data_IF_271026586518
#
_entry.id   IF_271026586518
#
_cell.length_a   1.000
_cell.length_b   1.000
_cell.length_c   1.000
_cell.angle_alpha   90.00
_cell.angle_beta   90.00
_cell.angle_gamma   90.00
#
_symmetry.space_group_name_H-M   'P 1'
#
loop_
_entity.id
_entity.type
_entity.pdbx_description
1 polymer ?
#
# COMPACT_ATOMS: atom_id res chain seq x y z
N UNK A 1 -1.78 -31.87 0.97
CA UNK A 1 -1.54 -32.64 2.01
C UNK A 1 -1.97 -34.20 1.33
N UNK A 2 -1.88 -34.47 -0.32
CA UNK A 2 -2.38 -36.00 -0.39
C UNK A 2 -1.10 -36.58 -1.59
N UNK A 3 -0.08 -36.20 -1.15
CA UNK A 3 0.91 -36.70 -2.26
C UNK A 3 2.44 -37.36 -1.96
N UNK A 4 2.55 -37.03 -0.31
CA UNK A 4 3.07 -37.59 0.77
C UNK A 4 2.94 -39.28 1.20
N UNK A 5 1.74 -39.82 0.57
CA UNK A 5 1.63 -40.85 0.71
C UNK A 5 1.92 -42.00 -0.19
N UNK A 6 2.46 -41.92 -1.42
CA UNK A 6 2.32 -42.53 -2.90
C UNK A 6 4.72 -42.70 -2.96
N UNK A 7 5.08 -42.30 -2.15
CA UNK A 7 6.64 -41.98 -2.19
C UNK A 7 7.49 -42.61 -1.54
N UNK A 8 6.63 -43.09 -0.84
CA UNK A 8 7.14 -44.42 0.46
C UNK A 8 6.80 -46.24 0.21
N UNK A 9 6.63 -46.14 -1.19
CA UNK A 9 6.89 -47.98 -1.95
C UNK A 9 8.06 -47.64 -2.62
N UNK A 10 8.86 -47.25 -2.80
CA UNK A 10 10.05 -47.16 -3.85
C UNK A 10 11.41 -47.50 -3.43
N UNK A 11 11.80 -47.16 -1.98
CA UNK A 11 13.13 -47.25 -1.51
C UNK A 11 13.26 -48.20 -0.93
N UNK A 12 12.91 -49.63 -1.09
CA UNK A 12 12.65 -50.66 -0.11
C UNK A 12 13.51 -52.52 -1.30
N UNK A 13 14.11 -52.32 -2.87
CA UNK A 13 14.84 -53.26 -3.40
C UNK A 13 15.44 -52.95 -4.11
N UNK A 14 17.32 -52.99 -3.16
CA UNK A 14 18.19 -53.33 -4.39
C UNK A 14 18.50 -54.64 -4.56
N UNK A 15 17.72 -55.17 -5.16
CA UNK A 15 17.63 -56.30 -5.96
C UNK A 15 17.42 -56.68 -7.42
N UNK A 16 16.76 -55.60 -8.41
CA UNK A 16 16.64 -55.78 -9.74
C UNK A 16 18.28 -55.17 -10.38
N UNK A 17 19.08 -54.63 -10.61
CA UNK A 17 20.07 -54.32 -10.43
C UNK A 17 21.23 -54.84 -10.75
N UNK A 18 21.23 -56.20 -9.47
CA UNK A 18 22.17 -57.05 -8.86
C UNK A 18 21.78 -58.84 -9.97
N UNK A 19 20.48 -58.43 -10.32
CA UNK A 19 20.04 -59.40 -10.79
C UNK A 19 21.05 -59.81 -12.35
N UNK A 20 20.71 -58.39 -13.31
CA UNK A 20 21.23 -58.56 -14.48
C UNK A 20 23.01 -58.40 -14.33
N UNK A 21 23.18 -57.88 -13.44
CA UNK A 21 25.13 -58.01 -13.67
C UNK A 21 25.51 -59.72 -12.96
N UNK A 22 24.81 -59.97 -12.50
CA UNK A 22 25.03 -61.69 -12.20
C UNK A 22 24.28 -62.35 -13.43
N UNK A 23 23.27 -62.35 -14.03
CA UNK A 23 23.37 -63.17 -15.57
C UNK A 23 24.47 -62.78 -16.60
N UNK A 24 25.05 -61.54 -16.29
CA UNK A 24 25.64 -61.19 -17.42
C UNK A 24 27.45 -61.86 -16.83
N UNK A 25 27.80 -62.40 -15.16
CA UNK A 25 28.42 -62.56 -15.29
C UNK A 25 28.47 -64.63 -14.51
N UNK A 26 27.07 -64.58 -14.57
CA UNK A 26 27.85 -66.37 -15.26
C UNK A 26 27.73 -66.96 -16.22
N UNK A 27 27.19 -66.33 -17.36
CA UNK A 27 28.15 -66.63 -19.16
C UNK A 27 28.93 -66.26 -19.81
N UNK A 28 30.30 -65.57 -18.59
CA UNK A 28 31.59 -64.90 -18.54
C UNK A 28 32.80 -66.34 -18.21
N UNK A 29 31.97 -67.55 -18.10
CA UNK A 29 32.99 -68.86 -17.87
C UNK A 29 34.12 -69.02 -18.92
N UNK A 30 35.12 -67.82 -19.24
CA UNK A 30 36.39 -68.32 -19.79
C UNK A 30 36.91 -69.48 -19.60
N UNK A 31 36.21 -70.65 -20.42
CA UNK A 31 37.41 -72.17 -20.03
C UNK A 31 37.91 -71.99 -20.62
N UNK A 32 39.72 -71.94 -20.33
CA UNK A 32 40.98 -71.91 -20.38
C UNK A 32 41.15 -73.19 -21.27
N UNK A 33 40.36 -73.93 -21.93
CA UNK A 33 40.34 -75.01 -22.61
C UNK A 33 42.04 -74.63 -23.65
N UNK A 34 43.26 -74.67 -23.29
CA UNK A 34 43.80 -74.85 -23.66
C UNK A 34 44.69 -76.21 -24.49
N UNK A 35 44.88 -76.01 -25.86
CA UNK A 35 45.61 -76.97 -26.47
C UNK A 35 44.44 -78.56 -26.61
N UNK A 36 44.11 -78.19 -28.43
CA UNK A 36 44.14 -79.07 -29.13
C UNK A 36 43.32 -78.90 -30.09
N UNK A 37 44.11 -78.06 -30.68
CA UNK A 37 43.78 -77.76 -32.58
C UNK A 37 44.60 -76.50 -33.03
N UNK A 38 46.25 -77.12 -33.04
CA UNK A 38 47.25 -76.28 -33.33
C UNK A 38 48.19 -77.04 -34.21
N UNK A 39 47.97 -78.39 -34.02
CA UNK A 39 48.62 -79.56 -34.58
C UNK A 39 47.91 -80.16 -36.19
N UNK A 40 47.15 -79.78 -36.38
CA UNK A 40 46.26 -80.59 -37.39
C UNK A 40 46.46 -79.97 -38.78
N UNK A 41 47.09 -78.67 -39.33
CA UNK A 41 47.04 -78.26 -40.03
C UNK A 41 48.22 -78.52 -41.19
N UNK A 42 49.53 -78.29 -40.00
CA UNK A 42 50.92 -78.27 -40.42
C UNK A 42 51.26 -80.09 -40.68
N UNK A 43 50.61 -80.79 -39.57
CA UNK A 43 50.46 -82.55 -39.75
C UNK A 43 50.04 -83.13 -41.07
N UNK A 44 49.10 -82.27 -41.77
CA UNK A 44 48.06 -82.71 -42.62
C UNK A 44 48.69 -82.13 -43.75
N UNK A 45 49.85 -81.35 -44.08
CA UNK A 45 50.77 -80.66 -44.91
C UNK A 45 51.94 -81.89 -44.85
N UNK A 46 52.41 -81.69 -43.78
CA UNK A 46 53.46 -83.22 -43.97
C UNK A 46 52.94 -84.14 -44.48
N UNK A 47 51.86 -85.31 -44.01
CA UNK A 47 51.31 -86.23 -44.27
C UNK A 47 51.19 -85.75 -46.03
N UNK A 48 50.50 -84.99 -46.37
CA UNK A 48 50.29 -84.66 -48.13
C UNK A 48 51.49 -84.60 -49.05
N UNK A 49 52.40 -84.13 -48.45
CA UNK A 49 53.74 -83.89 -49.05
C UNK A 49 54.44 -84.97 -48.79
N UNK A 50 54.54 -86.10 -47.53
CA UNK A 50 55.18 -87.25 -47.74
C UNK A 50 54.60 -88.15 -48.33
N UNK A 51 53.13 -88.32 -48.58
CA UNK A 51 52.47 -89.02 -49.54
C UNK A 51 52.67 -88.80 -51.21
N UNK A 52 52.84 -87.61 -51.89
CA UNK A 52 53.23 -87.22 -52.83
C UNK A 52 54.68 -87.47 -52.92
N UNK A 53 55.90 -87.38 -52.00
CA UNK A 53 57.20 -88.27 -52.41
C UNK A 53 57.46 -89.89 -52.86
N UNK A 54 56.15 -90.59 -51.76
CA UNK A 54 55.83 -91.96 -52.24
C UNK A 54 55.08 -92.10 -53.45
N UNK A 55 54.88 -91.35 -53.88
CA UNK A 55 53.44 -91.53 -55.56
C UNK A 55 54.57 -90.93 -56.81
N UNK A 56 55.69 -90.41 -56.14
CA UNK A 56 56.74 -89.99 -57.15
C UNK A 56 57.42 -91.34 -57.69
N UNK A 57 57.53 -92.58 -57.03
CA UNK A 57 58.51 -93.36 -57.25
C UNK A 57 58.13 -94.48 -58.25
N UNK A 58 56.64 -94.80 -58.51
CA UNK A 58 55.70 -95.82 -59.73
C UNK A 58 54.86 -95.39 -60.10
N UNK A 59 55.14 -94.17 -61.04
CA UNK A 59 53.85 -93.61 -61.48
C UNK A 59 54.34 -92.45 -63.01
N UNK A 60 54.09 -92.23 -64.06
CA UNK A 60 53.92 -91.84 -65.04
C UNK A 60 53.99 -90.15 -64.78
N UNK A 61 54.41 -89.12 -64.82
CA UNK A 61 54.85 -87.76 -64.38
C UNK A 61 53.52 -87.00 -64.72
N UNK A 62 52.28 -87.61 -65.24
CA UNK A 62 51.00 -86.71 -65.62
C UNK A 62 50.13 -86.89 -64.21
N UNK A 63 50.48 -88.05 -63.54
CA UNK A 63 49.17 -88.41 -62.82
C UNK A 63 49.66 -87.57 -61.37
N UNK A 64 50.97 -87.20 -60.70
CA UNK A 64 51.37 -86.69 -60.11
C UNK A 64 50.86 -84.94 -59.75
N UNK A 65 51.26 -84.31 -61.26
CA UNK A 65 50.99 -83.34 -60.75
C UNK A 65 49.35 -82.87 -61.19
N UNK A 66 48.49 -83.27 -61.45
CA UNK A 66 47.00 -83.66 -61.35
C UNK A 66 46.19 -83.43 -59.41
N UNK A 67 47.24 -84.50 -59.17
CA UNK A 67 47.03 -84.97 -57.73
C UNK A 67 47.49 -83.42 -56.97
N UNK A 68 48.48 -83.13 -57.20
CA UNK A 68 49.15 -82.09 -56.65
C UNK A 68 48.33 -80.42 -56.57
N UNK A 69 47.91 -80.47 -58.22
CA UNK A 69 46.92 -79.47 -58.39
C UNK A 69 45.39 -79.23 -57.65
N UNK A 70 44.71 -80.66 -57.45
CA UNK A 70 43.42 -80.91 -56.72
C UNK A 70 44.19 -80.53 -55.39
N UNK A 71 45.10 -80.65 -54.75
CA UNK A 71 45.45 -80.85 -53.00
C UNK A 71 45.71 -79.05 -53.11
N UNK A 72 46.20 -78.24 -53.37
CA UNK A 72 46.50 -77.30 -53.73
C UNK A 72 44.94 -76.87 -54.12
N UNK A 73 43.91 -76.77 -54.86
CA UNK A 73 42.70 -76.13 -54.83
C UNK A 73 41.72 -76.47 -53.60
N UNK A 74 42.00 -77.13 -53.06
CA UNK A 74 41.56 -77.79 -51.87
C UNK A 74 42.01 -77.03 -50.86
N UNK A 75 42.71 -76.94 -50.38
CA UNK A 75 43.46 -75.78 -49.27
C UNK A 75 43.76 -74.69 -49.66
N UNK A 76 43.21 -73.93 -50.99
CA UNK A 76 42.77 -72.76 -51.80
C UNK A 76 41.45 -72.85 -51.17
N UNK A 77 40.54 -73.76 -51.58
CA UNK A 77 39.12 -73.49 -51.40
C UNK A 77 39.01 -73.65 -49.94
N UNK A 78 39.73 -74.55 -48.99
CA UNK A 78 39.24 -74.64 -47.38
C UNK A 78 39.94 -73.30 -46.92
N UNK A 79 41.04 -72.78 -47.08
CA UNK A 79 41.81 -71.32 -46.86
C UNK A 79 40.64 -70.33 -46.91
N UNK A 80 40.23 -69.96 -48.09
CA UNK A 80 39.10 -69.20 -48.29
C UNK A 80 37.87 -69.20 -47.76
N UNK A 81 37.26 -70.51 -47.18
CA UNK A 81 36.17 -70.75 -46.38
C UNK A 81 36.53 -70.31 -45.24
N UNK A 82 37.55 -70.70 -44.55
CA UNK A 82 37.80 -70.17 -43.27
C UNK A 82 38.14 -68.84 -43.24
N UNK A 83 38.37 -68.27 -43.77
CA UNK A 83 38.57 -66.74 -44.05
C UNK A 83 37.87 -65.71 -44.32
N UNK A 84 36.52 -66.46 -45.06
CA UNK A 84 34.96 -65.94 -45.25
C UNK A 84 34.19 -66.47 -43.69
N UNK A 85 34.69 -67.14 -43.01
CA UNK A 85 34.20 -67.63 -41.74
C UNK A 85 34.45 -66.75 -41.04
N UNK A 86 35.73 -66.49 -40.40
CA UNK A 86 36.39 -65.76 -39.51
C UNK A 86 35.60 -64.25 -40.13
N UNK A 87 35.42 -63.45 -40.94
CA UNK A 87 34.92 -62.22 -41.58
C UNK A 87 33.84 -62.09 -41.19
N UNK A 88 32.93 -63.18 -41.36
CA UNK A 88 31.48 -63.07 -41.05
C UNK A 88 31.25 -63.40 -39.46
N UNK A 89 32.11 -64.07 -38.94
CA UNK A 89 31.99 -63.81 -37.40
C UNK A 89 32.52 -62.20 -36.78
N UNK A 90 33.45 -61.70 -37.67
CA UNK A 90 34.07 -60.65 -37.07
C UNK A 90 32.97 -59.33 -37.49
N UNK A 91 32.63 -59.50 -38.49
CA UNK A 91 31.32 -58.54 -38.99
C UNK A 91 29.98 -58.90 -37.52
N UNK A 92 29.34 -60.09 -37.82
CA UNK A 92 28.86 -60.21 -36.37
C UNK A 92 28.83 -59.64 -35.06
N UNK A 93 30.06 -59.58 -34.63
CA UNK A 93 30.75 -59.23 -33.75
C UNK A 93 30.74 -57.81 -33.65
N UNK A 94 31.40 -57.20 -34.29
CA UNK A 94 31.28 -55.68 -34.61
C UNK A 94 29.81 -55.07 -34.67
N UNK A 95 28.87 -55.54 -35.27
CA UNK A 95 27.20 -55.42 -35.34
C UNK A 95 27.08 -55.78 -33.73
N UNK A 96 27.03 -56.63 -33.53
CA UNK A 96 26.58 -57.05 -31.70
C UNK A 96 27.66 -55.65 -30.70
N UNK A 97 28.83 -55.35 -31.13
CA UNK A 97 29.25 -54.20 -30.27
C UNK A 97 28.74 -52.55 -30.54
N UNK A 98 28.58 -52.38 -31.78
CA UNK A 98 27.45 -51.32 -32.64
C UNK A 98 26.44 -51.36 -31.33
N UNK A 99 25.55 -52.71 -31.67
CA UNK A 99 24.23 -52.46 -30.95
C UNK A 99 23.96 -52.47 -29.37
N UNK A 100 25.24 -52.98 -28.97
CA UNK A 100 25.51 -52.98 -27.31
C UNK A 100 25.99 -51.23 -27.06
N UNK A 101 26.03 -50.49 -28.29
CA UNK A 101 26.95 -49.26 -28.08
C UNK A 101 25.92 -47.95 -28.24
N UNK A 102 25.00 -48.45 -29.07
CA UNK A 102 23.11 -47.51 -29.39
C UNK A 102 22.69 -48.09 -28.05
N UNK A 103 22.84 -48.82 -27.32
CA UNK A 103 22.05 -49.44 -26.08
C UNK A 103 22.92 -48.90 -25.13
N UNK A 104 23.52 -48.28 -24.90
CA UNK A 104 24.62 -47.37 -23.74
C UNK A 104 24.63 -45.69 -23.67
N UNK A 105 24.13 -45.30 -25.15
CA UNK A 105 24.53 -43.82 -25.23
C UNK A 105 23.87 -43.26 -24.44
N UNK A 106 22.22 -43.58 -24.31
CA UNK A 106 20.80 -42.71 -24.03
C UNK A 106 21.76 -42.80 -22.28
N UNK A 107 22.30 -43.90 -21.98
CA UNK A 107 22.61 -43.56 -19.92
C UNK A 107 23.90 -42.44 -20.19
N UNK A 108 24.63 -42.56 -21.16
CA UNK A 108 25.56 -41.49 -21.11
C UNK A 108 25.01 -39.79 -21.74
N UNK A 109 24.35 -39.83 -22.41
CA UNK A 109 23.29 -38.54 -22.35
C UNK A 109 23.19 -37.95 -21.60
N UNK A 110 21.83 -38.70 -20.68
CA UNK A 110 21.54 -38.53 -19.36
C UNK A 110 22.27 -37.72 -18.34
N UNK A 111 23.37 -38.45 -18.53
CA UNK A 111 25.02 -38.43 -17.81
C UNK A 111 25.57 -37.11 -17.99
N UNK A 112 25.28 -36.26 -18.84
CA UNK A 112 26.08 -35.46 -19.32
C UNK A 112 24.49 -34.07 -19.43
N UNK A 113 23.91 -34.88 -19.26
CA UNK A 113 22.25 -33.61 -19.31
C UNK A 113 22.12 -32.55 -17.92
N UNK A 114 22.00 -34.06 -16.79
CA UNK A 114 22.17 -33.58 -15.54
C UNK A 114 23.11 -32.84 -14.72
N UNK A 115 24.18 -32.85 -14.98
CA UNK A 115 25.06 -31.88 -14.16
C UNK A 115 24.95 -30.36 -14.91
N UNK A 116 24.29 -30.14 -16.10
CA UNK A 116 23.57 -29.17 -16.51
C UNK A 116 22.76 -28.55 -16.14
N UNK A 117 21.29 -29.48 -16.11
CA UNK A 117 19.87 -28.80 -15.93
C UNK A 117 19.67 -29.04 -13.91
N UNK A 118 20.66 -30.04 -13.47
CA UNK A 118 19.91 -29.98 -11.78
C UNK A 118 20.37 -28.44 -11.16
N UNK A 119 21.84 -27.61 -11.60
CA UNK A 119 22.32 -26.88 -10.53
C UNK A 119 21.09 -25.27 -11.15
N UNK A 120 20.55 -25.58 -12.94
CA UNK A 120 19.57 -24.71 -13.37
C UNK A 120 18.30 -24.60 -13.03
N UNK A 121 18.11 -25.72 -12.99
CA UNK A 121 16.40 -25.33 -11.88
C UNK A 121 16.33 -25.19 -10.98
N UNK A 122 17.47 -25.88 -9.72
CA UNK A 122 18.57 -25.45 -8.24
C UNK A 122 18.15 -23.81 -8.07
N UNK A 123 18.84 -23.22 -9.09
CA UNK A 123 18.97 -21.79 -9.07
C UNK A 123 17.67 -20.87 -9.54
N UNK A 124 16.93 -21.27 -10.27
CA UNK A 124 15.48 -21.03 -10.77
C UNK A 124 14.95 -20.79 -9.13
N UNK A 125 14.96 -22.00 -8.37
CA UNK A 125 13.69 -22.35 -7.48
C UNK A 125 14.46 -21.22 -6.28
N UNK A 126 16.10 -21.29 -6.03
CA UNK A 126 16.01 -20.50 -4.86
C UNK A 126 15.97 -18.56 -5.21
N UNK A 127 15.95 -18.80 -6.59
CA UNK A 127 15.29 -17.11 -7.09
C UNK A 127 13.96 -16.95 -6.67
N UNK A 128 12.93 -17.79 -7.27
CA UNK A 128 11.76 -17.78 -6.62
C UNK A 128 11.60 -17.65 -5.38
N UNK A 129 12.47 -18.56 -4.17
CA UNK A 129 12.29 -18.52 -2.62
C UNK A 129 12.97 -17.35 -2.19
N UNK A 130 13.80 -16.74 -2.58
CA UNK A 130 14.59 -15.04 -2.18
C UNK A 130 13.19 -13.99 -2.55
N UNK A 131 13.12 -13.54 -4.14
CA UNK A 131 12.01 -13.31 -4.65
C UNK A 131 10.62 -13.64 -3.47
N UNK A 132 10.34 -14.36 -3.44
CA UNK A 132 8.99 -14.56 -2.29
C UNK A 132 9.50 -14.47 -0.69
N UNK A 133 10.11 -14.63 -0.48
CA UNK A 133 10.17 -14.13 1.26
C UNK A 133 10.95 -12.68 0.97
N UNK A 134 11.59 -12.02 -0.52
CA UNK A 134 11.80 -10.47 -0.23
C UNK A 134 10.41 -10.14 0.01
N UNK A 135 9.69 -9.99 -1.35
CA UNK A 135 8.56 -9.59 -1.36
C UNK A 135 7.56 -9.60 -0.30
N UNK A 136 7.33 -10.78 0.29
CA UNK A 136 6.75 -11.13 1.68
C UNK A 136 7.14 -10.20 2.89
N UNK A 137 8.12 -10.02 3.07
CA UNK A 137 8.91 -9.04 4.32
C UNK A 137 8.49 -7.94 3.62
N UNK A 138 8.48 -7.24 2.33
CA UNK A 138 8.16 -5.98 2.09
C UNK A 138 6.49 -5.70 1.88
N UNK A 139 6.02 -6.39 1.86
CA UNK A 139 4.14 -7.14 2.49
C UNK A 139 4.15 -6.02 3.62
N UNK A 140 4.95 -7.53 4.39
CA UNK A 140 4.59 -7.09 6.05
C UNK A 140 4.80 -6.00 6.82
N UNK A 141 6.10 -5.61 5.93
CA UNK A 141 6.79 -3.66 6.92
C UNK A 141 5.63 -2.72 5.76
N UNK A 142 5.01 -2.74 4.65
CA UNK A 142 4.50 -1.87 4.06
C UNK A 142 2.85 -2.11 5.20
N UNK A 143 2.31 -3.08 5.47
CA UNK A 143 0.80 -3.40 6.05
C UNK A 143 1.02 -2.73 7.26
N UNK A 144 2.39 -3.09 7.85
CA UNK A 144 2.59 -2.77 9.42
C UNK A 144 3.18 -1.14 9.79
N UNK A 145 3.59 -0.46 8.76
CA UNK A 145 3.28 1.25 8.29
C UNK A 145 2.28 1.46 8.30
N UNK A 146 1.48 0.89 7.28
CA UNK A 146 -0.12 1.48 6.78
C UNK A 146 -0.78 1.29 8.35
N UNK A 147 -1.17 -0.02 8.92
CA UNK A 147 -1.52 0.25 10.32
C UNK A 147 -1.33 1.00 11.43
N UNK A 148 -0.14 1.52 11.67
CA UNK A 148 0.31 2.47 12.45
C UNK A 148 -0.21 4.04 12.08
N UNK A 149 0.47 4.22 10.75
CA UNK A 149 -0.13 5.33 10.00
C UNK A 149 -1.92 5.87 10.17
N UNK A 150 -2.47 4.72 9.71
CA UNK A 150 -4.31 4.52 10.22
C UNK A 150 -4.63 4.61 10.94
N UNK A 151 -3.95 4.12 12.80
CA UNK A 151 -3.93 4.25 14.21
C UNK A 151 -3.81 5.54 14.46
N UNK A 152 -1.95 6.52 14.35
CA UNK A 152 -2.42 7.96 14.36
C UNK A 152 -2.78 8.89 13.39
N UNK A 153 -3.72 8.80 12.57
CA UNK A 153 -4.77 9.15 12.10
C UNK A 153 -6.03 9.29 12.21
N UNK A 154 -6.05 8.50 13.42
CA UNK A 154 -7.84 7.93 13.93
C UNK A 154 -8.69 7.37 13.57
N UNK A 155 -8.19 7.18 12.00
CA UNK A 155 -9.23 6.47 11.42
C UNK A 155 -10.01 5.17 11.98
N UNK A 156 -9.56 4.58 13.53
CA UNK A 156 -10.59 4.23 14.11
C UNK A 156 -11.87 3.71 14.22
N UNK A 157 -12.75 4.84 13.92
CA UNK A 157 -14.15 4.85 13.79
C UNK A 157 -15.12 5.45 12.85
N UNK A 158 -14.06 6.05 11.76
CA UNK A 158 -14.80 5.90 10.54
C UNK A 158 -14.74 6.02 9.24
N UNK A 159 -15.54 4.98 8.36
CA UNK A 159 -15.03 4.99 6.71
C UNK A 159 -14.15 5.89 5.77
N UNK A 160 -13.56 5.42 4.95
CA UNK A 160 -12.71 6.01 4.21
C UNK A 160 -13.56 7.07 3.00
N UNK A 161 -12.58 7.83 2.50
CA UNK A 161 -12.82 9.12 1.23
C UNK A 161 -13.73 10.26 1.34
N UNK A 162 -14.60 9.88 2.72
CA UNK A 162 -15.42 11.30 2.99
C UNK A 162 -15.03 12.47 3.81
N UNK A 163 -13.77 11.85 4.39
CA UNK A 163 -13.03 12.17 5.47
C UNK A 163 -11.73 13.54 5.07
N UNK A 164 -11.47 13.46 4.27
CA UNK A 164 -10.09 14.38 3.28
C UNK A 164 -11.20 15.76 3.03
N UNK A 165 -12.03 15.54 2.72
CA UNK A 165 -13.26 16.63 2.07
C UNK A 165 -14.39 17.09 2.94
N UNK A 166 -14.10 16.01 4.27
CA UNK A 166 -14.60 16.70 5.31
C UNK A 166 -13.67 17.33 6.15
N UNK A 167 -12.13 16.75 6.06
CA UNK A 167 -11.35 18.00 6.63
C UNK A 167 -11.08 19.36 6.11
N UNK A 168 -11.40 19.23 4.48
CA UNK A 168 -11.04 20.75 4.05
C UNK A 168 -12.29 21.57 4.40
N UNK A 169 -13.70 21.00 4.61
CA UNK A 169 -14.83 21.56 4.96
C UNK A 169 -14.79 21.98 6.29
N UNK A 170 -14.24 21.01 7.35
CA UNK A 170 -13.77 21.67 8.50
C UNK A 170 -13.34 22.94 8.27
N UNK A 171 -11.49 22.71 7.95
CA UNK A 171 -10.82 24.21 8.18
C UNK A 171 -11.80 25.27 7.40
N UNK A 172 -12.06 25.56 6.12
CA UNK A 172 -13.24 26.51 5.84
C UNK A 172 -14.51 26.65 6.94
N UNK A 173 -14.92 26.05 7.52
CA UNK A 173 -16.02 26.14 8.69
C UNK A 173 -14.87 26.41 9.49
N UNK A 174 -14.16 26.26 10.03
CA UNK A 174 -13.10 26.93 11.44
C UNK A 174 -12.94 28.45 11.29
N UNK A 175 -12.31 28.29 9.39
CA UNK A 175 -12.28 30.23 9.37
C UNK A 175 -13.13 30.84 9.82
N UNK A 176 -14.45 30.36 8.80
CA UNK A 176 -15.68 31.19 8.77
C UNK A 176 -16.08 31.54 10.53
N UNK A 177 -16.15 30.62 11.58
CA UNK A 177 -16.22 30.38 13.16
C UNK A 177 -15.47 31.89 13.33
N UNK A 178 -13.99 31.45 12.98
CA UNK A 178 -12.83 32.34 13.72
C UNK A 178 -13.38 34.01 13.71
N UNK A 179 -13.63 34.30 12.06
CA UNK A 179 -14.37 35.20 11.32
C UNK A 179 -15.30 36.45 11.70
N UNK A 180 -16.53 35.49 11.98
CA UNK A 180 -17.65 35.24 13.03
C UNK A 180 -17.89 35.90 14.05
N UNK A 181 -17.03 35.52 14.63
CA UNK A 181 -16.81 35.56 16.44
C UNK A 181 -16.15 36.62 16.56
N UNK A 182 -15.80 37.24 16.28
CA UNK A 182 -14.52 38.35 16.27
C UNK A 182 -15.74 39.73 16.43
N UNK A 183 -16.20 40.19 15.11
CA UNK A 183 -17.30 40.99 15.35
C UNK A 183 -18.55 40.74 16.61
N UNK A 184 -18.75 39.66 16.90
CA UNK A 184 -19.57 39.73 18.27
C UNK A 184 -19.22 40.20 19.41
N UNK A 185 -17.63 40.34 19.89
CA UNK A 185 -17.12 40.76 21.21
C UNK A 185 -17.19 42.23 20.45
N UNK A 186 -16.85 42.54 19.65
CA UNK A 186 -16.74 44.16 19.18
C UNK A 186 -18.35 44.69 19.28
N UNK A 187 -19.13 44.24 18.37
CA UNK A 187 -20.58 44.61 18.77
C UNK A 187 -21.22 44.78 20.00
N UNK A 188 -20.69 43.75 21.01
CA UNK A 188 -21.21 44.12 22.18
C UNK A 188 -20.64 44.91 23.16
N UNK A 189 -18.85 45.23 22.79
CA UNK A 189 -17.98 46.40 23.17
C UNK A 189 -19.10 47.93 23.13
N UNK A 190 -19.25 48.14 21.50
CA UNK A 190 -20.31 49.14 21.22
C UNK A 190 -21.34 49.15 21.77
N UNK A 191 -22.52 48.25 22.14
CA UNK A 191 -23.26 48.48 23.06
C UNK A 191 -23.56 48.73 24.45
N UNK A 192 -22.62 48.65 25.04
CA UNK A 192 -21.99 49.05 26.15
C UNK A 192 -21.34 50.60 26.30
N UNK A 193 -20.95 50.97 25.30
CA UNK A 193 -20.52 52.51 24.85
C UNK A 193 -21.78 53.46 24.52
N UNK A 194 -22.72 52.53 23.93
CA UNK A 194 -24.20 53.29 23.62
C UNK A 194 -24.63 53.53 25.02
N UNK A 195 -24.50 52.54 25.76
CA UNK A 195 -25.58 52.80 27.09
C UNK A 195 -25.15 54.05 28.11
N UNK A 196 -23.64 53.88 27.83
CA UNK A 196 -22.97 54.97 28.67
C UNK A 196 -23.48 56.51 28.67
N UNK A 197 -23.53 56.74 26.92
CA UNK A 197 -23.97 57.72 25.97
C UNK A 197 -25.52 57.77 26.73
N UNK A 198 -26.46 57.27 26.84
CA UNK A 198 -27.52 57.37 27.56
C UNK A 198 -27.65 57.38 28.87
N UNK A 199 -27.09 56.43 29.38
CA UNK A 199 -26.77 57.31 31.01
C UNK A 199 -26.63 58.27 31.31
N UNK A 200 -25.73 59.34 30.28
CA UNK A 200 -25.28 60.22 30.37
C UNK A 200 -26.51 61.43 30.04
N UNK A 201 -26.97 61.09 29.32
CA UNK A 201 -28.31 61.91 28.64
C UNK A 201 -29.56 61.78 30.19
N UNK A 202 -29.81 60.54 30.43
CA UNK A 202 -30.71 60.69 31.71
C UNK A 202 -30.27 61.25 32.93
N UNK A 203 -28.69 61.33 33.17
CA UNK A 203 -27.83 62.55 34.27
C UNK A 203 -28.63 64.16 33.82
N UNK A 204 -28.06 64.31 32.68
CA UNK A 204 -28.55 65.57 32.10
C UNK A 204 -30.15 66.09 32.43
N UNK A 205 -30.85 65.03 31.87
CA UNK A 205 -32.37 65.37 32.40
C UNK A 205 -32.61 65.05 33.43
N UNK A 206 -31.69 64.96 34.92
CA UNK A 206 -32.04 64.89 36.23
C UNK A 206 -31.68 66.38 36.78
N UNK A 207 -30.71 66.84 36.16
CA UNK A 207 -30.43 67.95 36.32
C UNK A 207 -31.18 69.00 35.97
N UNK A 208 -31.97 68.90 34.30
CA UNK A 208 -32.53 69.95 34.24
C UNK A 208 -34.21 70.08 34.90
N UNK A 209 -34.45 68.82 35.44
CA UNK A 209 -35.73 68.34 36.14
C UNK A 209 -35.29 69.21 37.74
N UNK A 210 -34.28 68.78 38.10
CA UNK A 210 -33.77 69.67 39.36
C UNK A 210 -33.97 71.27 39.50
N UNK A 211 -33.66 71.97 37.68
CA UNK A 211 -33.91 73.18 38.01
C UNK A 211 -35.23 73.59 37.58
N UNK A 212 -36.50 72.59 37.06
CA UNK A 212 -37.60 73.41 36.60
C UNK A 212 -38.34 73.08 37.98
N UNK A 213 -37.67 72.23 39.05
CA UNK A 213 -38.43 72.25 40.73
C UNK A 213 -38.16 73.51 41.38
N UNK A 214 -37.24 74.19 40.74
CA UNK A 214 -36.65 75.54 41.47
C UNK A 214 -37.65 76.63 40.82
N UNK A 215 -37.73 76.50 39.66
CA UNK A 215 -38.65 77.62 39.16
C UNK A 215 -40.36 77.35 39.29
N UNK A 216 -40.91 76.12 39.43
CA UNK A 216 -41.85 75.59 39.78
C UNK A 216 -42.11 76.51 41.62
N UNK A 217 -41.25 76.44 42.58
CA UNK A 217 -41.27 76.73 43.49
C UNK A 217 -41.08 78.14 43.48
N UNK A 218 -40.08 78.61 42.87
CA UNK A 218 -39.97 80.06 42.69
C UNK A 218 -41.62 80.92 41.64
N UNK A 219 -42.54 80.27 41.29
CA UNK A 219 -43.55 80.47 40.70
C UNK A 219 -44.59 80.29 42.13
N UNK A 220 -44.81 79.27 42.58
CA UNK A 220 -45.57 79.76 43.92
C UNK A 220 -44.91 80.57 44.99
N UNK A 221 -43.84 80.74 45.08
CA UNK A 221 -44.08 82.22 46.15
C UNK A 221 -44.20 83.31 45.75
N UNK A 222 -43.57 83.47 44.53
CA UNK A 222 -44.18 84.89 43.58
C UNK A 222 -45.85 84.94 43.57
N UNK A 223 -46.41 84.19 43.30
CA UNK A 223 -47.81 83.98 43.24
C UNK A 223 -48.63 84.42 44.76
N UNK A 224 -47.33 83.39 45.88
CA UNK A 224 -48.18 83.87 47.18
C UNK A 224 -47.51 85.25 47.70
N UNK A 225 -46.50 86.00 47.04
CA UNK A 225 -46.66 87.53 47.23
C UNK A 225 -47.40 88.17 46.62
N UNK A 226 -47.61 87.93 45.56
CA UNK A 226 -48.68 88.92 44.24
C UNK A 226 -50.24 88.91 44.91
N UNK A 227 -50.79 86.88 45.57
CA UNK A 227 -51.74 87.18 46.32
C UNK A 227 -52.04 87.66 47.55
N UNK A 228 -50.80 88.35 48.68
CA UNK A 228 -50.86 89.18 49.63
C UNK A 228 -50.97 90.73 49.14
N UNK A 229 -49.96 90.98 48.09
CA UNK A 229 -50.22 92.56 47.50
C UNK A 229 -51.70 92.58 47.01
N UNK A 230 -52.38 91.62 46.51
CA UNK A 230 -53.90 92.27 45.73
C UNK A 230 -54.51 92.18 47.06
N UNK A 231 -54.85 91.15 48.03
CA UNK A 231 -55.05 91.98 49.17
C UNK A 231 -54.88 92.90 49.69
N UNK A 232 -53.66 93.42 50.15
CA UNK A 232 -54.03 94.48 50.68
C UNK A 232 -54.83 95.62 49.59
N UNK A 233 -54.48 95.17 48.60
CA UNK A 233 -54.80 96.87 47.51
C UNK A 233 -56.36 96.37 47.55
N UNK A 234 -57.20 95.02 47.97
CA UNK A 234 -58.29 95.16 47.69
C UNK A 234 -58.90 95.50 48.95
N UNK A 235 -58.30 95.89 50.68
CA UNK A 235 -58.64 96.29 51.58
C UNK A 235 -57.92 97.83 51.31
N UNK A 236 -57.42 98.10 50.87
CA UNK A 236 -56.95 99.89 50.54
C UNK A 236 -58.38 100.15 49.80
N UNK A 237 -58.72 99.46 48.70
CA UNK A 237 -59.52 100.14 47.81
C UNK A 237 -60.96 99.95 48.53
N UNK A 238 -61.18 99.05 49.11
CA UNK A 238 -62.44 99.27 50.38
C UNK A 238 -62.21 100.91 50.97
N UNK A 239 -61.37 100.83 51.52
CA UNK A 239 -61.01 101.93 52.36
C UNK A 239 -61.39 103.17 52.04
N UNK A 240 -61.15 103.44 50.55
CA UNK A 240 -61.32 104.65 50.35
C UNK A 240 -62.93 104.98 49.66
N UNK A 241 -63.43 103.82 49.61
CA UNK A 241 -65.00 103.61 49.55
C UNK A 241 -65.40 103.84 48.12
N UNK A 242 -66.20 104.75 47.35
CA UNK A 242 -67.11 105.27 46.37
C UNK A 242 -66.16 104.63 45.34
N UNK A 243 -64.68 105.66 45.35
CA UNK A 243 -63.57 105.81 44.45
C UNK A 243 -63.14 104.90 44.31
N UNK A 244 -62.77 104.11 45.37
CA UNK A 244 -61.68 102.88 45.39
C UNK A 244 -62.39 101.64 44.37
N UNK A 245 -63.60 101.74 44.17
CA UNK A 245 -64.76 100.79 43.34
C UNK A 245 -63.94 99.91 42.31
N UNK A 246 -63.71 100.34 41.69
CA UNK A 246 -62.46 100.04 40.21
C UNK A 246 -61.61 99.94 40.25
N UNK A 247 -60.60 99.89 41.59
CA UNK A 247 -59.36 99.07 42.40
C UNK A 247 -59.86 97.91 42.26
N UNK A 248 -60.63 97.56 43.37
CA UNK A 248 -61.57 97.27 43.95
C UNK A 248 -61.36 95.68 43.26
N UNK A 249 -62.20 95.64 41.71
CA UNK A 249 -62.25 94.96 41.03
C UNK A 249 -60.76 94.45 40.10
N UNK A 250 -59.89 95.13 40.13
CA UNK A 250 -58.67 94.91 39.42
C UNK A 250 -57.93 93.86 40.26
N UNK A 251 -58.14 94.54 41.88
CA UNK A 251 -57.08 93.63 43.20
C UNK A 251 -57.89 92.48 43.32
N UNK A 252 -59.12 91.99 42.99
CA UNK A 252 -59.86 90.85 43.18
C UNK A 252 -59.23 89.88 41.92
N UNK A 253 -59.41 90.34 40.66
CA UNK A 253 -59.16 89.49 39.64
C UNK A 253 -57.65 89.46 39.97
N UNK A 254 -56.39 90.10 40.05
CA UNK A 254 -55.13 90.29 40.53
C UNK A 254 -54.76 88.75 41.47
N UNK A 255 -55.57 89.10 42.34
CA UNK A 255 -55.71 87.72 43.49
C UNK A 255 -56.31 86.39 43.11
N UNK A 256 -57.25 86.32 41.91
CA UNK A 256 -57.83 85.16 41.34
C UNK A 256 -56.68 84.55 40.56
N UNK A 257 -56.03 85.00 39.81
CA UNK A 257 -54.68 84.91 38.86
C UNK A 257 -53.62 84.77 39.64
N UNK A 258 -53.18 85.25 40.89
CA UNK A 258 -52.04 84.62 41.93
C UNK A 258 -52.49 83.19 42.59
N UNK A 259 -54.02 82.87 42.68
CA UNK A 259 -53.90 81.69 43.62
C UNK A 259 -53.79 80.60 42.14
N UNK A 260 -54.45 81.11 40.58
CA UNK A 260 -54.34 80.14 39.51
C UNK A 260 -52.97 80.03 39.56
N UNK A 261 -51.76 80.63 39.56
CA UNK A 261 -50.36 80.62 39.63
C UNK A 261 -49.80 79.88 40.83
N UNK A 262 -50.49 80.00 42.03
CA UNK A 262 -50.02 78.82 42.74
C UNK A 262 -50.37 77.37 42.99
N UNK A 263 -51.59 77.32 42.01
CA UNK A 263 -52.16 76.19 42.05
C UNK A 263 -51.49 75.56 40.43
N UNK A 264 -50.77 75.83 39.41
CA UNK A 264 -50.49 75.82 38.66
C UNK A 264 -49.24 75.50 38.61
N UNK A 265 -47.91 76.48 39.43
CA UNK A 265 -46.87 75.76 40.15
C UNK A 265 -46.95 74.81 41.20
N UNK A 266 -47.87 74.51 41.55
CA UNK A 266 -47.94 73.35 42.51
C UNK A 266 -47.77 72.15 41.28
N UNK A 267 -48.58 72.09 40.52
CA UNK A 267 -49.27 70.96 39.46
C UNK A 267 -47.94 70.67 38.84
N UNK A 268 -47.43 71.98 38.24
CA UNK A 268 -45.93 71.73 37.83
C UNK A 268 -44.54 70.95 39.01
N UNK A 269 -44.36 71.21 39.46
CA UNK A 269 -43.77 70.88 40.36
C UNK A 269 -44.24 69.09 40.99
N UNK A 270 -45.40 68.94 41.11
CA UNK A 270 -45.85 66.99 40.83
C UNK A 270 -45.67 66.75 39.84
N UNK A 271 -45.21 67.31 38.97
CA UNK A 271 -45.23 66.48 37.41
C UNK A 271 -43.46 66.49 37.24
N UNK A 272 -42.87 67.49 37.68
CA UNK A 272 -41.20 67.74 37.40
C UNK A 272 -40.76 66.41 38.51
N UNK A 273 -41.74 65.94 39.86
CA UNK A 273 -41.37 65.25 40.68
C UNK A 273 -41.34 63.68 40.07
N UNK A 274 -42.81 63.31 39.57
CA UNK A 274 -42.58 62.06 38.85
C UNK A 274 -41.76 61.73 37.80
N UNK A 275 -41.53 62.90 37.21
CA UNK A 275 -40.02 62.54 35.86
C UNK A 275 -39.43 62.05 36.89
N UNK A 276 -38.52 63.29 37.98
CA UNK A 276 -37.77 62.78 38.42
C UNK A 276 -37.58 61.73 39.27
N UNK A 277 -38.40 61.08 40.07
CA UNK A 277 -38.19 59.91 40.40
C UNK A 277 -38.34 58.86 39.23
N UNK A 278 -38.83 58.91 37.87
CA UNK A 278 -38.90 57.84 36.85
C UNK A 278 -37.04 57.51 36.35
N UNK A 279 -36.73 59.37 36.14
CA UNK A 279 -35.52 59.34 36.32
C UNK A 279 -34.54 58.53 36.54
N UNK A 280 -34.65 58.64 37.99
CA UNK A 280 -33.53 57.88 39.03
C UNK A 280 -33.70 55.95 38.75
N UNK A 281 -35.26 55.78 38.72
CA UNK A 281 -35.53 54.50 38.65
C UNK A 281 -35.00 54.01 37.12
N UNK A 282 -35.10 54.76 36.28
CA UNK A 282 -33.98 54.40 34.85
C UNK A 282 -32.48 54.16 35.21
N UNK A 283 -32.08 55.29 36.07
CA UNK A 283 -30.30 55.12 36.48
C UNK A 283 -30.26 53.63 37.07
N UNK A 284 -30.92 53.66 38.15
CA UNK A 284 -30.66 52.19 38.93
C UNK A 284 -30.88 50.89 38.22
N UNK A 285 -31.75 50.62 37.26
CA UNK A 285 -32.36 49.62 36.36
C UNK A 285 -30.88 49.57 35.37
N UNK A 286 -30.58 50.74 34.84
CA UNK A 286 -29.37 50.68 33.70
C UNK A 286 -28.14 50.56 34.76
N UNK A 287 -28.01 50.53 35.39
CA UNK A 287 -26.57 50.52 36.72
C UNK A 287 -26.87 48.71 36.35
N UNK A 288 -28.05 47.83 36.88
CA UNK A 288 -27.68 46.70 37.24
C UNK A 288 -27.67 45.87 36.45
N UNK A 289 -28.36 46.57 34.79
CA UNK A 289 -28.04 46.35 33.95
C UNK A 289 -26.46 46.19 33.09
N UNK A 290 -25.91 47.20 33.17
CA UNK A 290 -24.36 47.36 33.24
C UNK A 290 -23.37 46.26 33.30
N UNK A 291 -23.83 46.00 35.06
CA UNK A 291 -22.84 44.90 35.64
C UNK A 291 -23.18 43.57 35.18
N UNK A 292 -24.52 43.44 34.81
CA UNK A 292 -24.63 41.96 34.05
C UNK A 292 -24.29 41.87 32.47
N UNK A 293 -24.17 43.19 31.75
CA UNK A 293 -23.64 43.13 30.61
C UNK A 293 -22.19 42.96 30.72
N UNK A 294 -21.21 43.33 31.56
CA UNK A 294 -20.15 43.29 31.74
C UNK A 294 -19.75 41.63 32.02
N UNK A 295 -20.62 41.17 32.89
CA UNK A 295 -20.42 39.98 33.55
C UNK A 295 -21.01 38.88 32.10
N UNK A 296 -21.34 39.43 31.50
CA UNK A 296 -22.13 38.79 30.10
C UNK A 296 -20.19 38.40 28.76
N UNK A 297 -20.07 39.42 28.95
CA UNK A 297 -19.19 40.09 28.40
C UNK A 297 -17.89 39.06 28.32
N UNK A 298 -17.98 39.19 29.81
CA UNK A 298 -16.49 38.47 29.98
C UNK A 298 -16.83 36.96 29.71
N UNK A 299 -17.94 36.68 29.96
CA UNK A 299 -18.17 34.86 29.90
C UNK A 299 -18.06 34.88 28.24
N UNK A 300 -18.32 35.63 27.62
CA UNK A 300 -18.94 35.38 25.97
C UNK A 300 -17.21 35.56 25.23
N UNK A 301 -16.44 36.57 26.37
CA UNK A 301 -15.11 36.31 25.76
C UNK A 301 -14.53 35.08 26.00
N UNK A 302 -14.80 34.57 27.10
CA UNK A 302 -14.20 33.07 27.46
C UNK A 302 -14.16 31.91 26.58
N UNK A 303 -16.32 32.06 26.18
CA UNK A 303 -16.39 30.81 25.54
C UNK A 303 -15.60 31.31 24.10
N UNK A 304 -15.98 32.40 23.30
CA UNK A 304 -15.04 32.38 22.47
C UNK A 304 -13.79 32.42 21.89
N UNK A 305 -12.78 32.66 23.36
CA UNK A 305 -11.34 32.05 23.28
C UNK A 305 -11.29 30.24 23.26
N UNK A 306 -12.25 29.83 24.04
CA UNK A 306 -11.88 27.89 24.11
C UNK A 306 -12.89 27.38 22.80
N UNK A 307 -13.54 28.30 22.25
CA UNK A 307 -14.46 28.06 20.54
C UNK A 307 -13.08 27.93 19.76
N UNK A 308 -12.38 29.50 19.81
CA UNK A 308 -11.37 29.28 19.20
C UNK A 308 -10.30 28.16 19.52
N UNK A 309 -9.69 28.07 20.52
CA UNK A 309 -8.99 26.82 20.92
C UNK A 309 -9.05 25.87 20.16
N UNK A 310 -10.54 25.43 20.67
CA UNK A 310 -10.77 23.84 20.07
C UNK A 310 -10.84 23.94 18.37
N UNK A 311 -10.86 25.24 17.77
CA UNK A 311 -10.99 25.48 16.18
C UNK A 311 -9.55 25.41 15.69
N UNK A 312 -8.56 25.70 16.40
CA UNK A 312 -7.07 25.53 16.19
C UNK A 312 -7.14 24.28 16.61
N UNK A 313 -7.00 23.40 17.24
CA UNK A 313 -6.99 21.96 17.54
C UNK A 313 -7.55 21.32 16.71
N UNK A 314 -8.90 21.22 15.72
CA UNK A 314 -9.11 20.81 15.02
C UNK A 314 -8.57 20.81 13.50
N UNK A 315 -7.64 22.21 13.25
CA UNK A 315 -7.61 22.62 12.12
C UNK A 315 -6.03 21.37 12.12
N UNK A 316 -5.31 21.52 13.00
CA UNK A 316 -3.61 20.51 13.31
C UNK A 316 -4.27 19.05 13.23
N UNK A 317 -5.51 18.79 13.69
CA UNK A 317 -6.21 17.31 13.70
C UNK A 317 -6.74 16.92 12.17
N UNK A 318 -6.88 17.77 11.31
CA UNK A 318 -7.32 17.64 9.80
C UNK A 318 -6.36 17.51 9.02
N UNK A 319 -5.04 17.98 9.02
CA UNK A 319 -4.04 18.84 8.76
C UNK A 319 -3.21 17.26 8.40
N UNK A 320 -3.48 17.36 10.03
CA UNK A 320 -2.46 15.05 10.08
C UNK A 320 -2.93 14.69 9.58
N UNK A 321 -4.51 14.17 9.80
CA UNK A 321 -5.04 12.99 9.12
C UNK A 321 -4.69 13.21 7.59
N UNK A 322 -5.03 14.07 6.33
CA UNK A 322 -4.28 14.60 5.24
C UNK A 322 -3.21 13.81 5.40
N UNK A 323 -2.10 14.21 6.02
CA UNK A 323 -0.31 13.87 5.86
C UNK A 323 -0.51 12.18 6.17
N UNK A 324 -1.38 11.77 7.00
CA UNK A 324 -1.24 9.83 6.68
C UNK A 324 -2.02 9.55 5.51
N UNK A 325 -3.04 10.28 5.34
CA UNK A 325 -4.17 9.32 4.20
C UNK A 325 -2.96 9.67 2.92
N UNK A 326 -2.32 10.82 2.58
CA UNK A 326 -1.26 10.47 1.70
C UNK A 326 -0.27 9.86 1.29
N UNK A 327 0.20 9.51 2.70
CA UNK A 327 1.30 8.15 3.11
C UNK A 327 1.05 6.76 3.01
N UNK A 328 -0.60 6.88 3.49
CA UNK A 328 -1.33 5.42 3.17
C UNK A 328 -1.18 4.98 1.71
N UNK A 329 -1.87 5.86 1.01
CA UNK A 329 -1.90 6.07 -0.21
C UNK A 329 -0.80 5.17 -1.25
N UNK A 330 0.53 6.02 -0.76
CA UNK A 330 1.59 6.17 -1.25
C UNK A 330 1.88 4.50 -0.70
N UNK A 331 1.76 3.73 0.73
CA UNK A 331 2.10 2.28 0.81
C UNK A 331 0.99 1.55 -0.15
N UNK A 332 -0.32 1.79 -0.35
CA UNK A 332 -0.99 1.19 -1.29
C UNK A 332 -0.45 1.15 -2.58
N UNK A 333 -0.04 2.45 -3.07
CA UNK A 333 0.83 2.05 -4.54
C UNK A 333 2.12 1.06 -4.28
N UNK A 334 2.91 1.06 -3.59
CA UNK A 334 3.77 0.53 -3.55
C UNK A 334 3.46 -1.06 -3.23
N UNK A 335 2.55 -1.77 -2.25
CA UNK A 335 2.13 -2.60 -2.42
C UNK A 335 1.76 -3.20 -3.42
N UNK A 336 0.90 -2.42 -4.80
CA UNK A 336 0.55 -2.53 -5.71
C UNK A 336 2.01 -3.49 -6.00
N UNK A 337 2.52 -2.61 -6.75
CA UNK A 337 4.04 -3.12 -7.08
C UNK A 337 4.67 -4.38 -6.54
N UNK A 338 4.37 -3.89 -5.40
CA UNK A 338 5.45 -5.69 -4.56
C UNK A 338 4.80 -7.04 -5.22
N UNK A 339 3.57 -6.46 -4.87
CA UNK A 339 2.63 -7.75 -5.55
C UNK A 339 2.90 -8.07 -6.79
N UNK A 340 3.70 -8.07 -7.94
CA UNK A 340 3.62 -8.54 -8.94
C UNK A 340 4.46 -9.50 -9.10
N UNK A 341 5.28 -9.99 -7.97
CA UNK A 341 6.26 -11.08 -7.90
C UNK A 341 5.47 -12.29 -8.21
N UNK A 342 4.45 -12.20 -7.67
CA UNK A 342 3.47 -13.57 -8.13
C UNK A 342 3.50 -13.49 -9.26
N UNK A 343 3.63 -13.01 -10.46
CA UNK A 343 3.30 -13.09 -11.86
C UNK A 343 5.15 -13.71 -12.05
N UNK A 344 6.42 -12.98 -11.93
CA UNK A 344 7.25 -13.27 -11.99
C UNK A 344 7.46 -14.57 -11.60
N UNK A 345 7.14 -14.95 -10.05
CA UNK A 345 7.42 -16.41 -9.37
C UNK A 345 7.05 -17.31 -10.24
N UNK A 346 5.70 -17.17 -10.71
CA UNK A 346 4.84 -18.04 -12.17
C UNK A 346 5.02 -18.15 -13.18
N UNK A 347 6.05 -17.22 -13.74
CA UNK A 347 6.71 -17.76 -14.92
C UNK A 347 7.97 -18.36 -14.58
N UNK A 348 8.93 -18.24 -13.83
CA UNK A 348 9.67 -19.39 -13.35
C UNK A 348 9.25 -20.29 -12.94
N UNK A 349 8.53 -20.63 -12.44
CA UNK A 349 8.09 -21.75 -12.15
C UNK A 349 7.41 -22.50 -13.11
N UNK A 350 6.82 -22.34 -14.29
CA UNK A 350 6.27 -22.58 -15.23
C UNK A 350 7.03 -23.14 -16.05
N UNK A 351 8.24 -22.47 -16.38
CA UNK A 351 9.49 -22.83 -17.26
C UNK A 351 10.11 -23.99 -16.50
N UNK A 352 10.56 -24.03 -15.21
CA UNK A 352 11.44 -25.34 -14.88
C UNK A 352 10.22 -26.21 -15.24
N UNK A 353 8.63 -26.27 -14.52
CA UNK A 353 7.79 -27.46 -14.25
C UNK A 353 7.84 -27.66 -15.79
N UNK A 354 7.78 -26.94 -16.72
CA UNK A 354 7.48 -27.47 -18.29
C UNK A 354 8.64 -28.05 -19.26
N UNK A 355 9.61 -27.67 -18.51
CA UNK A 355 11.23 -28.61 -18.41
C UNK A 355 11.41 -29.81 -17.82
N UNK A 356 11.37 -29.56 -16.66
CA UNK A 356 10.94 -31.47 -16.06
C UNK A 356 10.24 -32.50 -16.89
N UNK A 357 9.10 -31.58 -17.41
CA UNK A 357 7.45 -32.72 -17.82
C UNK A 357 8.70 -33.04 -19.56
N UNK A 358 9.27 -32.08 -19.71
CA UNK A 358 10.01 -32.45 -21.42
C UNK A 358 10.52 -33.09 -20.96
N UNK A 359 11.73 -32.82 -20.27
CA UNK A 359 12.26 -34.61 -19.88
C UNK A 359 11.65 -36.31 -19.47
N UNK A 360 10.79 -35.40 -18.52
CA UNK A 360 10.24 -36.71 -18.10
C UNK A 360 9.77 -37.39 -19.37
N UNK A 361 8.77 -36.97 -19.86
CA UNK A 361 8.23 -37.55 -21.15
C UNK A 361 9.33 -38.26 -22.40
N UNK A 362 10.27 -37.58 -22.81
CA UNK A 362 10.89 -37.53 -23.42
C UNK A 362 12.39 -38.99 -22.36
N UNK A 363 12.09 -39.30 -21.52
CA UNK A 363 12.98 -40.17 -20.56
C UNK A 363 11.25 -41.76 -21.06
N UNK A 364 10.26 -41.53 -20.68
CA UNK A 364 8.84 -42.16 -20.45
C UNK A 364 8.52 -42.88 -22.57
N UNK A 365 9.18 -41.87 -23.55
CA UNK A 365 8.65 -42.51 -24.42
C UNK A 365 9.64 -43.91 -25.38
N UNK A 366 10.23 -44.35 -24.61
CA UNK A 366 11.56 -45.13 -25.27
C UNK A 366 12.39 -44.23 -26.11
N UNK A 367 12.31 -43.32 -26.40
CA UNK A 367 12.92 -41.88 -27.25
C UNK A 367 14.30 -42.05 -26.80
N UNK A 368 15.23 -42.35 -25.93
CA UNK A 368 16.00 -42.47 -25.29
C UNK A 368 17.31 -42.48 -26.57
N UNK A 369 17.40 -43.09 -27.42
CA UNK A 369 18.62 -42.95 -28.71
C UNK A 369 18.10 -41.56 -29.38
N UNK A 370 17.45 -40.47 -28.65
CA UNK A 370 17.51 -39.38 -29.68
C UNK A 370 17.71 -38.50 -28.50
N UNK A 371 17.69 -38.66 -27.51
CA UNK A 371 18.25 -37.33 -26.05
C UNK A 371 19.06 -36.22 -26.99
N UNK A 372 18.80 -35.22 -27.16
CA UNK A 372 19.33 -34.20 -27.27
C UNK A 372 20.51 -33.80 -26.76
N UNK A 373 21.63 -33.27 -27.06
CA UNK A 373 22.75 -32.80 -26.65
C UNK A 373 22.56 -31.64 -25.69
N UNK A 374 23.43 -31.34 -24.55
CA UNK A 374 23.12 -30.75 -23.27
C UNK A 374 22.79 -29.35 -23.91
N UNK A 375 24.02 -29.00 -25.09
CA UNK A 375 23.68 -27.48 -25.12
C UNK A 375 22.37 -27.23 -26.43
N UNK A 376 21.79 -28.10 -26.85
CA UNK A 376 20.70 -27.92 -27.56
C UNK A 376 19.80 -28.09 -26.85
N UNK A 377 19.61 -28.58 -25.56
CA UNK A 377 18.29 -27.96 -24.51
C UNK A 377 18.62 -27.51 -24.38
N UNK A 378 19.86 -26.60 -23.70
CA UNK A 378 19.76 -25.23 -23.02
C UNK A 378 19.70 -24.32 -23.90
N UNK A 379 19.75 -24.31 -24.94
CA UNK A 379 19.23 -23.66 -26.23
C UNK A 379 17.88 -23.24 -26.60
N UNK A 380 16.89 -24.52 -26.34
CA UNK A 380 15.75 -24.78 -26.51
C UNK A 380 14.47 -23.96 -25.17
N UNK A 381 15.45 -24.72 -24.02
CA UNK A 381 15.22 -24.06 -22.70
C UNK A 381 15.49 -22.57 -22.38
N UNK A 382 16.41 -21.72 -23.26
CA UNK A 382 16.31 -20.30 -23.47
C UNK A 382 15.66 -19.83 -23.81
N UNK A 383 15.36 -20.30 -25.52
CA UNK A 383 14.11 -19.69 -26.24
C UNK A 383 12.95 -19.81 -25.40
N UNK A 384 12.57 -20.56 -24.42
CA UNK A 384 11.29 -20.15 -23.83
C UNK A 384 11.26 -19.23 -22.58
N UNK A 385 12.20 -18.68 -22.54
CA UNK A 385 12.15 -17.13 -21.40
C UNK A 385 11.55 -16.21 -21.99
N UNK A 386 11.02 -15.43 -21.09
CA UNK A 386 10.21 -14.00 -20.79
C UNK A 386 10.64 -13.18 -20.17
N UNK A 387 11.39 -13.26 -18.76
CA UNK A 387 11.96 -12.63 -17.89
C UNK A 387 13.66 -12.39 -17.76
N UNK A 388 14.34 -11.31 -17.32
CA UNK A 388 15.55 -11.45 -17.17
C UNK A 388 16.17 -12.53 -15.93
N UNK A 389 15.29 -12.63 -14.70
CA UNK A 389 15.96 -13.39 -14.03
C UNK A 389 15.91 -14.65 -14.50
N UNK A 390 15.06 -15.20 -15.51
CA UNK A 390 15.49 -16.58 -16.08
C UNK A 390 16.73 -16.77 -16.85
N UNK A 391 17.03 -15.32 -17.43
CA UNK A 391 18.24 -15.63 -18.27
C UNK A 391 19.16 -15.25 -17.65
N UNK A 392 19.27 -14.67 -16.42
CA UNK A 392 20.81 -14.16 -15.78
C UNK A 392 21.28 -16.05 -14.87
N UNK A 393 19.99 -16.88 -14.60
CA UNK A 393 20.02 -17.98 -14.05
C UNK A 393 20.53 -18.76 -15.04
N UNK A 394 20.44 -19.07 -16.32
CA UNK A 394 20.94 -19.48 -17.64
C UNK A 394 22.07 -19.02 -17.51
N UNK A 395 23.04 -18.01 -17.65
CA UNK A 395 24.15 -17.86 -17.65
C UNK A 395 24.59 -17.31 -16.34
N UNK A 396 25.01 -17.78 -15.25
CA UNK A 396 25.83 -17.32 -13.92
C UNK A 396 26.84 -16.31 -14.73
N UNK A 397 27.87 -16.62 -15.41
CA UNK A 397 29.12 -16.10 -15.54
C UNK A 397 28.91 -14.10 -15.52
N UNK A 398 27.83 -14.31 -16.16
CA UNK A 398 27.31 -12.56 -16.82
C UNK A 398 26.68 -11.67 -15.67
N UNK A 399 26.39 -12.38 -14.58
CA UNK A 399 26.08 -11.88 -13.46
C UNK A 399 27.22 -11.19 -12.60
N UNK A 400 28.52 -11.57 -12.89
CA UNK A 400 29.35 -10.07 -12.46
C UNK A 400 30.03 -9.40 -13.07
N UNK A 401 29.28 -8.84 -14.38
CA UNK A 401 29.67 -7.54 -15.12
C UNK A 401 29.16 -6.36 -14.67
N UNK A 402 27.32 -6.53 -14.23
CA UNK A 402 26.61 -5.24 -14.11
C UNK A 402 26.10 -4.74 -12.80
N UNK A 403 26.50 -4.36 -11.83
CA UNK A 403 26.58 -3.30 -11.08
C UNK A 403 26.30 -1.95 -12.09
N UNK A 404 24.93 -1.36 -12.21
CA UNK A 404 24.46 0.00 -12.80
C UNK A 404 23.85 -0.30 -14.10
N UNK A 405 23.08 -0.95 -14.94
CA UNK A 405 22.27 -0.34 -16.15
C UNK A 405 20.83 -1.37 -16.34
N UNK A 406 19.71 -0.98 -15.66
CA UNK A 406 18.61 -0.86 -15.74
C UNK A 406 18.13 -1.10 -17.76
N UNK A 407 18.46 -2.57 -18.38
CA UNK A 407 17.97 -2.67 -19.43
C UNK A 407 16.31 -2.91 -19.62
N UNK A 408 15.56 -2.05 -19.60
CA UNK A 408 14.07 -1.69 -20.25
C UNK A 408 14.52 -2.57 -21.67
N UNK A 409 13.55 -4.18 -21.50
CA UNK A 409 13.02 -4.07 -22.87
C UNK A 409 11.46 -4.28 -22.81
N UNK A 410 11.08 -3.62 -23.95
CA UNK A 410 9.64 -3.31 -23.99
C UNK A 410 8.92 -4.61 -24.68
#
# INVERSE_FOLDING_TARGET
>A
MKIAQRFSVCLGQPLYCASLITRSRAEMKLTPQRSLARFGTSGLLFLVVLCSALILYRIEFDAVVGIALVLNGFCAVAAAWHVRRVERRFAACRQRLQDLRLASQPGERLQDLMPSLLPLWSRHVDTVKQQTESAVSQLIESFGSMVREFDKAGFGGVSGEESAKAAETTVTLLNICKKELGPVIHTLEQMIGSKDELLENIRKLTNATSEMEKMAENVGSIAAQTNLLAINAAIEAARVGVHGRGFAVVAAEVRKLALLSAETGKQISLRVKEVSSSAKMTLEAADRASEKDRSSLANSGNVVRDVLSHVEVLGDSAENMRHHGSVIRNDVENLLITLQYQDRVSQILSAVSNDMEKLQQTLDGNAIPDLPDSDQWLQELQGSYTMRDQFMNHHPSLVHDKDGSELTYF
#
